data_IF_570665399791
#
_entry.id   IF_570665399791
#
_cell.length_a   1.000
_cell.length_b   1.000
_cell.length_c   1.000
_cell.angle_alpha   90.00
_cell.angle_beta   90.00
_cell.angle_gamma   90.00
#
_symmetry.space_group_name_H-M   'P 1'
#
loop_
_entity.id
_entity.type
_entity.pdbx_description
1 polymer ?
#
# COMPACT_ATOMS: atom_id res chain seq x y z
N UNK A 1 29.76 -25.32 44.81
CA UNK A 1 28.57 -25.57 44.49
C UNK A 1 27.65 -24.52 42.96
N UNK A 2 28.38 -23.93 42.32
CA UNK A 2 27.60 -23.19 41.07
C UNK A 2 27.54 -24.28 40.14
N UNK A 3 27.77 -24.98 39.44
CA UNK A 3 27.74 -25.79 38.51
C UNK A 3 26.47 -26.82 38.26
N UNK A 4 25.74 -26.63 39.56
CA UNK A 4 24.66 -27.46 39.74
C UNK A 4 23.20 -26.78 38.97
N UNK A 5 23.71 -25.02 38.89
CA UNK A 5 21.95 -24.74 38.82
C UNK A 5 21.81 -24.84 37.05
N UNK A 6 21.04 -25.72 36.51
CA UNK A 6 20.77 -26.41 35.36
C UNK A 6 19.59 -24.98 34.79
N UNK A 7 19.88 -23.70 33.98
CA UNK A 7 18.94 -23.02 33.71
C UNK A 7 17.89 -23.69 32.63
N UNK A 8 16.80 -23.43 33.16
CA UNK A 8 15.70 -23.92 32.68
C UNK A 8 15.09 -23.06 31.39
N UNK A 9 15.31 -23.67 30.33
CA UNK A 9 14.66 -22.58 28.66
C UNK A 9 13.43 -23.37 28.84
N UNK A 10 12.61 -21.98 28.30
CA UNK A 10 11.52 -22.00 27.82
C UNK A 10 11.72 -22.83 26.79
N UNK A 11 10.27 -23.62 26.20
CA UNK A 11 10.31 -24.74 25.00
C UNK A 11 9.22 -23.78 24.15
N UNK A 12 8.82 -22.53 24.55
CA UNK A 12 7.67 -21.72 23.90
C UNK A 12 8.53 -21.21 22.84
N UNK A 13 7.81 -20.51 21.77
CA UNK A 13 8.69 -20.44 20.59
C UNK A 13 7.91 -18.69 20.61
N UNK A 14 8.63 -17.63 20.72
CA UNK A 14 7.60 -16.20 21.16
C UNK A 14 7.93 -15.87 19.68
N UNK A 15 7.30 -15.29 18.69
CA UNK A 15 7.46 -14.15 17.79
C UNK A 15 7.41 -12.93 17.97
N UNK A 16 8.03 -12.47 17.33
CA UNK A 16 8.39 -11.00 17.46
C UNK A 16 6.75 -10.18 16.89
N UNK A 17 6.00 -9.11 17.38
CA UNK A 17 5.34 -8.26 17.20
C UNK A 17 5.44 -7.86 15.62
N UNK A 18 4.58 -8.28 14.81
CA UNK A 18 4.15 -8.17 13.43
C UNK A 18 3.04 -7.36 12.95
N UNK A 19 3.44 -6.37 12.14
CA UNK A 19 2.06 -5.75 11.26
C UNK A 19 1.46 -6.68 10.14
N UNK A 20 -0.01 -6.47 10.19
CA UNK A 20 -0.07 -7.05 9.29
C UNK A 20 -0.29 -6.87 7.98
N UNK A 21 0.08 -7.78 7.20
CA UNK A 21 0.21 -7.03 5.82
C UNK A 21 -1.57 -6.63 5.15
N UNK A 22 -1.39 -5.34 4.50
CA UNK A 22 -2.57 -5.25 4.08
C UNK A 22 -2.71 -4.84 2.12
N UNK A 23 -1.62 -4.15 1.87
CA UNK A 23 -1.62 -3.22 0.44
C UNK A 23 -2.04 -4.00 -1.13
N UNK A 24 -1.57 -5.95 -0.57
CA UNK A 24 -1.85 -6.43 -1.81
C UNK A 24 -3.56 -6.59 -2.06
N UNK A 25 -4.38 -6.00 -0.99
CA UNK A 25 -6.16 -6.27 -1.19
C UNK A 25 -6.41 -5.11 -2.20
N UNK A 26 -5.76 -4.44 -2.28
CA UNK A 26 -6.01 -2.95 -3.85
C UNK A 26 -5.86 -3.53 -5.02
N UNK A 27 -4.92 -4.73 -5.47
CA UNK A 27 -4.50 -5.12 -6.39
C UNK A 27 -5.67 -6.22 -7.28
N UNK A 28 -5.76 -5.52 -8.52
CA UNK A 28 -6.96 -6.24 -9.65
C UNK A 28 -5.85 -7.51 -9.82
N UNK A 29 -6.15 -8.84 -9.72
CA UNK A 29 -5.66 -9.96 -9.95
C UNK A 29 -5.73 -10.54 -11.66
N UNK A 30 -4.54 -10.72 -12.10
CA UNK A 30 -4.92 -11.60 -13.12
C UNK A 30 -3.83 -12.50 -13.30
N UNK A 31 -4.22 -13.88 -13.58
CA UNK A 31 -3.04 -14.84 -13.92
C UNK A 31 -2.35 -14.72 -15.24
N UNK A 32 -1.36 -14.62 -15.34
CA UNK A 32 -0.46 -14.71 -16.13
C UNK A 32 -0.88 -15.91 -16.73
N UNK A 33 -1.01 -16.17 -17.67
CA UNK A 33 -1.59 -17.22 -18.89
C UNK A 33 0.01 -18.36 -18.54
N UNK A 34 0.28 -19.47 -18.46
CA UNK A 34 1.23 -20.08 -18.53
C UNK A 34 2.35 -20.49 -19.99
N UNK A 35 1.01 -20.25 -20.97
CA UNK A 35 1.43 -20.30 -22.60
C UNK A 35 2.05 -18.73 -22.97
N UNK A 36 2.02 -17.56 -22.39
CA UNK A 36 2.55 -16.60 -22.96
C UNK A 36 4.28 -16.76 -23.01
N UNK A 37 5.17 -16.63 -24.08
CA UNK A 37 6.09 -16.30 -23.95
C UNK A 37 6.46 -14.46 -23.82
N UNK A 38 6.75 -14.46 -22.65
CA UNK A 38 7.81 -13.17 -22.68
C UNK A 38 7.67 -13.01 -21.18
N UNK A 39 8.22 -11.51 -20.13
CA UNK A 39 9.03 -11.09 -18.70
C UNK A 39 7.65 -9.90 -18.47
N UNK A 40 6.88 -9.98 -19.14
CA UNK A 40 5.72 -8.71 -19.19
C UNK A 40 4.42 -9.36 -19.73
N UNK A 41 3.22 -8.81 -18.67
CA UNK A 41 2.04 -8.84 -19.41
C UNK A 41 1.35 -8.28 -19.60
N UNK A 42 0.83 -7.65 -20.96
CA UNK A 42 -0.14 -6.32 -21.23
C UNK A 42 -1.49 -6.42 -20.81
N UNK A 43 -2.26 -5.22 -20.07
CA UNK A 43 -3.03 -5.05 -19.87
C UNK A 43 -3.59 -3.99 -21.27
N UNK A 44 -4.96 -4.10 -21.65
CA UNK A 44 -5.34 -2.96 -22.77
C UNK A 44 -6.65 -2.64 -21.73
N UNK A 45 -6.73 -1.09 -21.86
CA UNK A 45 -7.68 -0.23 -21.39
C UNK A 45 -8.11 0.76 -22.46
N UNK A 46 -9.42 -0.16 -23.32
CA UNK A 46 -10.31 0.36 -23.76
C UNK A 46 -11.12 2.06 -23.60
N UNK A 47 -10.93 3.08 -24.93
CA UNK A 47 -11.47 4.85 -23.89
C UNK A 47 -12.67 4.56 -24.68
N UNK A 48 -13.49 5.44 -23.78
CA UNK A 48 -14.55 5.40 -24.13
C UNK A 48 -15.02 6.09 -25.65
N UNK A 49 -15.91 6.00 -26.72
CA UNK A 49 -15.89 6.77 -27.87
C UNK A 49 -16.47 8.34 -27.15
N UNK A 50 -16.32 9.10 -28.40
CA UNK A 50 -17.26 10.20 -28.21
C UNK A 50 -18.51 10.50 -27.93
N UNK A 51 -19.17 11.09 -26.95
CA UNK A 51 -20.86 11.03 -27.28
C UNK A 51 -21.04 12.20 -28.59
N UNK A 52 -22.39 11.47 -29.18
CA UNK A 52 -23.06 11.93 -30.12
C UNK A 52 -24.13 12.55 -29.85
N UNK A 53 -24.32 13.63 -29.60
CA UNK A 53 -25.68 14.63 -28.80
C UNK A 53 -26.19 14.96 -30.48
N UNK A 54 -25.58 15.29 -31.78
CA UNK A 54 -26.20 15.89 -32.82
C UNK A 54 -27.33 14.60 -33.08
N UNK A 55 -28.85 14.76 -33.67
CA UNK A 55 -29.57 14.06 -34.13
C UNK A 55 -29.17 13.74 -35.76
N UNK A 56 -29.51 12.50 -36.12
CA UNK A 56 -29.04 11.52 -37.14
C UNK A 56 -29.81 12.97 -38.09
N UNK A 57 -30.15 12.76 -39.34
CA UNK A 57 -30.26 12.98 -40.23
C UNK A 57 -31.32 11.63 -41.07
N UNK A 58 -32.24 11.21 -41.49
CA UNK A 58 -33.73 10.72 -42.08
C UNK A 58 -32.66 10.17 -43.26
N UNK A 59 -32.40 11.02 -44.07
CA UNK A 59 -31.66 10.83 -45.65
C UNK A 59 -30.15 10.62 -45.87
N UNK A 60 -29.46 10.65 -44.55
CA UNK A 60 -27.86 10.65 -44.77
C UNK A 60 -27.45 9.06 -43.87
N UNK A 61 -26.72 8.45 -44.33
CA UNK A 61 -25.78 7.71 -43.72
C UNK A 61 -24.84 8.27 -42.62
N UNK A 62 -24.77 7.90 -41.30
CA UNK A 62 -23.78 8.63 -40.82
C UNK A 62 -22.75 7.71 -40.68
N UNK A 63 -21.58 8.37 -40.77
CA UNK A 63 -20.23 8.43 -41.08
C UNK A 63 -19.66 7.53 -39.57
N UNK A 64 -18.98 6.35 -39.92
CA UNK A 64 -18.10 5.47 -39.01
C UNK A 64 -17.48 6.12 -38.40
N UNK A 65 -17.29 5.84 -36.51
CA UNK A 65 -16.66 6.85 -35.98
C UNK A 65 -14.86 5.59 -35.86
N UNK A 66 -13.85 6.06 -35.54
CA UNK A 66 -12.94 5.13 -35.42
C UNK A 66 -12.92 4.92 -33.70
N UNK A 67 -12.68 3.69 -33.18
CA UNK A 67 -12.73 3.44 -31.80
C UNK A 67 -11.46 3.22 -31.36
N UNK A 68 -10.76 4.15 -31.79
CA UNK A 68 -8.65 4.78 -31.34
C UNK A 68 -8.19 3.67 -30.64
N UNK A 69 -7.15 3.63 -30.67
CA UNK A 69 -6.06 2.32 -30.07
C UNK A 69 -6.20 2.54 -28.52
N UNK A 70 -6.76 1.27 -27.92
CA UNK A 70 -6.56 0.87 -26.22
C UNK A 70 -5.18 1.27 -26.00
N UNK A 71 -5.31 1.87 -24.51
CA UNK A 71 -3.96 2.59 -23.83
C UNK A 71 -3.47 0.92 -23.04
N UNK A 72 -2.19 0.61 -23.38
CA UNK A 72 -1.96 0.30 -22.53
C UNK A 72 -0.70 0.06 -21.32
N UNK A 73 -1.21 -1.28 -20.72
CA UNK A 73 -0.14 -0.80 -19.19
C UNK A 73 0.97 -2.16 -19.10
N UNK A 74 1.80 -2.37 -19.37
CA UNK A 74 2.87 -3.08 -19.26
C UNK A 74 3.03 -3.63 -17.66
N UNK A 75 2.93 -5.43 -17.51
CA UNK A 75 3.72 -5.38 -15.93
C UNK A 75 4.11 -6.14 -16.00
N UNK A 76 5.73 -6.21 -15.93
CA UNK A 76 7.48 -6.74 -15.42
C UNK A 76 7.36 -7.68 -14.60
N UNK A 77 6.74 -9.05 -14.86
CA UNK A 77 7.34 -10.23 -14.21
C UNK A 77 8.91 -10.61 -13.70
N UNK A 78 8.87 -10.35 -12.17
CA UNK A 78 10.21 -10.52 -11.87
C UNK A 78 9.92 -11.64 -10.69
N UNK A 79 11.54 -12.37 -10.35
CA UNK A 79 11.36 -13.53 -9.42
C UNK A 79 12.03 -13.11 -8.46
N UNK A 80 11.02 -13.34 -6.94
CA UNK A 80 11.62 -13.17 -5.83
C UNK A 80 11.41 -14.40 -4.91
N UNK A 81 12.16 -14.30 -3.98
CA UNK A 81 12.20 -15.31 -3.18
C UNK A 81 13.65 -14.82 -2.16
N UNK A 82 13.65 -15.69 -1.21
CA UNK A 82 14.64 -15.31 -0.19
C UNK A 82 14.79 -16.96 0.47
N UNK A 83 15.83 -17.47 0.71
CA UNK A 83 16.32 -18.83 1.97
C UNK A 83 17.20 -18.65 2.91
N UNK A 84 17.03 -19.88 3.92
CA UNK A 84 17.94 -19.50 4.57
C UNK A 84 18.37 -21.27 4.77
N UNK A 85 20.02 -21.45 5.36
CA UNK A 85 20.62 -22.72 5.06
C UNK A 85 20.03 -23.38 6.70
N UNK A 86 20.11 -24.08 7.04
CA UNK A 86 19.65 -25.25 8.28
C UNK A 86 20.85 -26.66 8.47
N UNK A 87 21.42 -26.28 9.28
CA UNK A 87 22.25 -27.94 9.49
C UNK A 87 21.83 -28.57 10.10
N UNK A 88 21.72 -30.01 9.88
CA UNK A 88 21.75 -31.05 10.67
C UNK A 88 21.88 -31.14 12.16
N UNK A 89 23.58 -30.72 12.38
CA UNK A 89 24.19 -30.27 13.66
C UNK A 89 23.25 -29.30 14.55
N UNK A 90 22.27 -27.98 13.82
CA UNK A 90 22.05 -27.17 14.66
C UNK A 90 20.26 -28.10 15.01
N UNK A 91 19.93 -28.84 14.12
CA UNK A 91 18.37 -29.90 14.25
C UNK A 91 18.87 -31.00 15.65
N UNK A 92 20.41 -31.46 15.15
CA UNK A 92 20.19 -32.63 15.98
C UNK A 92 20.79 -32.03 17.47
N UNK A 93 21.15 -30.45 18.14
CA UNK A 93 21.50 -30.15 19.10
C UNK A 93 20.54 -29.17 19.73
N UNK A 94 19.46 -28.74 18.83
CA UNK A 94 18.37 -28.07 19.54
C UNK A 94 17.52 -28.89 20.42
N UNK A 95 17.15 -27.99 21.45
CA UNK A 95 16.38 -28.07 22.43
C UNK A 95 15.16 -28.02 22.21
N UNK A 96 14.31 -27.08 21.01
CA UNK A 96 13.26 -26.82 20.40
C UNK A 96 12.92 -27.08 18.84
N UNK A 97 12.06 -27.75 18.71
CA UNK A 97 11.98 -28.04 17.09
C UNK A 97 11.80 -26.52 16.54
N UNK A 98 13.48 -26.64 15.75
CA UNK A 98 14.13 -25.49 15.23
C UNK A 98 13.02 -25.14 13.82
N UNK A 99 12.60 -26.67 13.14
CA UNK A 99 12.11 -26.38 11.90
C UNK A 99 10.86 -25.62 11.76
N UNK A 100 9.83 -26.06 12.46
CA UNK A 100 8.63 -25.33 12.81
C UNK A 100 8.74 -23.45 13.25
N UNK A 101 9.76 -23.25 13.72
CA UNK A 101 9.71 -21.85 13.92
C UNK A 101 10.47 -21.09 12.78
N UNK A 102 11.60 -21.89 12.03
CA UNK A 102 12.65 -21.04 11.07
C UNK A 102 10.80 -21.20 9.90
N UNK A 103 10.13 -22.51 9.43
CA UNK A 103 8.97 -22.23 8.22
C UNK A 103 8.05 -20.82 8.82
N UNK A 104 7.88 -20.63 10.00
CA UNK A 104 6.98 -19.41 10.55
C UNK A 104 7.73 -18.38 9.98
N UNK A 105 9.40 -18.42 10.16
CA UNK A 105 9.76 -16.93 10.08
C UNK A 105 10.06 -16.74 8.97
N UNK A 106 10.28 -17.72 7.32
CA UNK A 106 10.38 -17.72 6.25
C UNK A 106 9.10 -17.23 5.56
N UNK A 107 8.01 -17.95 6.41
CA UNK A 107 6.67 -17.88 5.83
C UNK A 107 6.52 -15.60 6.09
N UNK A 108 6.49 -15.37 7.49
CA UNK A 108 6.02 -14.12 7.46
C UNK A 108 7.20 -13.03 6.44
N UNK A 109 8.40 -13.39 6.47
CA UNK A 109 9.42 -12.99 5.82
C UNK A 109 9.19 -12.52 4.02
N UNK A 110 8.20 -13.93 3.64
CA UNK A 110 7.50 -14.09 2.21
C UNK A 110 6.60 -12.12 2.49
N UNK A 111 5.82 -12.91 3.29
CA UNK A 111 4.37 -11.92 3.23
C UNK A 111 5.07 -10.32 3.50
N UNK A 112 5.79 -10.56 4.40
CA UNK A 112 6.39 -9.03 4.60
C UNK A 112 7.26 -8.24 3.24
N UNK A 113 7.78 -9.56 2.48
CA UNK A 113 8.69 -8.68 1.35
C UNK A 113 7.89 -8.38 0.19
N UNK A 114 6.14 -9.15 0.05
CA UNK A 114 5.64 -8.50 -1.04
C UNK A 114 4.87 -7.87 -0.50
N UNK A 115 4.09 -7.47 0.54
CA UNK A 115 3.44 -6.37 1.14
C UNK A 115 4.24 -4.80 0.67
N UNK A 116 5.83 -4.74 1.22
CA UNK A 116 6.55 -3.72 1.14
C UNK A 116 6.68 -3.65 -0.83
N UNK A 117 7.14 -4.63 -1.41
CA UNK A 117 6.94 -4.47 -2.96
C UNK A 117 6.01 -3.61 -3.51
N UNK A 118 4.88 -3.66 -3.33
CA UNK A 118 3.48 -3.43 -3.36
C UNK A 118 3.30 -1.91 -2.88
N UNK A 119 3.71 -2.18 -1.57
CA UNK A 119 3.41 -0.37 -0.66
C UNK A 119 4.23 0.69 -1.42
N UNK A 120 5.59 0.13 -2.41
CA UNK A 120 6.43 1.19 -3.42
C UNK A 120 6.03 1.30 -4.44
N UNK A 121 5.20 0.48 -4.80
CA UNK A 121 4.58 0.23 -6.10
C UNK A 121 3.12 1.45 -6.18
N UNK A 122 2.63 1.76 -4.98
CA UNK A 122 1.88 2.66 -4.65
C UNK A 122 2.28 4.16 -3.80
N UNK A 123 3.40 3.87 -3.06
CA UNK A 123 4.57 5.39 -2.58
C UNK A 123 4.74 6.08 -4.30
N UNK A 124 4.60 5.17 -5.33
CA UNK A 124 5.11 5.96 -7.25
C UNK A 124 4.04 6.42 -7.45
N UNK A 125 2.84 6.51 -6.85
CA UNK A 125 1.36 6.95 -7.37
C UNK A 125 1.98 8.84 -7.67
N UNK A 126 1.35 8.98 -9.47
CA UNK A 126 1.21 9.98 -10.12
C UNK A 126 1.02 11.36 -9.58
N UNK A 127 -0.79 10.73 -8.46
CA UNK A 127 -1.61 12.30 -8.28
C UNK A 127 -1.27 12.12 -6.84
N UNK A 128 -0.73 13.02 -6.42
CA UNK A 128 -0.33 14.13 -5.01
C UNK A 128 -1.31 14.93 -4.51
N UNK A 129 -1.53 14.55 -3.12
CA UNK A 129 -2.21 15.56 -2.56
C UNK A 129 -1.03 16.75 -1.35
N UNK A 130 -1.09 17.76 -1.21
CA UNK A 130 -0.16 18.22 -0.01
C UNK A 130 -1.03 19.46 0.68
N UNK A 131 -0.88 20.19 1.64
CA UNK A 131 -1.22 21.12 2.25
C UNK A 131 -0.21 22.42 2.57
N UNK A 132 -0.36 23.36 2.19
CA UNK A 132 0.60 23.80 1.87
C UNK A 132 0.74 25.09 3.36
N UNK A 133 1.88 24.94 4.07
CA UNK A 133 2.27 24.89 5.44
C UNK A 133 2.18 26.35 5.65
N UNK A 134 1.93 27.75 4.51
CA UNK A 134 1.82 29.07 5.01
C UNK A 134 0.25 29.23 5.24
N UNK A 135 -0.16 28.49 4.34
CA UNK A 135 -1.73 28.40 3.81
C UNK A 135 -2.92 28.01 4.27
N UNK A 136 -2.77 26.64 4.62
CA UNK A 136 -3.15 25.81 4.85
C UNK A 136 -4.27 25.03 3.36
N UNK A 137 -3.75 25.81 2.25
CA UNK A 137 -4.50 25.38 0.87
C UNK A 137 -3.97 24.28 0.72
N UNK A 138 -4.86 22.98 0.17
CA UNK A 138 -4.84 21.81 -0.68
C UNK A 138 -4.57 22.55 -1.57
N UNK A 139 -3.36 21.55 -2.20
CA UNK A 139 -2.58 21.78 -3.54
C UNK A 139 -2.74 20.05 -4.22
N UNK A 140 -3.01 20.09 -5.70
CA UNK A 140 -2.64 18.85 -5.93
C UNK A 140 -2.30 18.83 -6.95
N UNK A 141 -1.08 17.75 -7.44
CA UNK A 141 -0.34 17.47 -8.77
C UNK A 141 -0.89 16.25 -9.37
N UNK A 142 -0.79 16.20 -10.86
CA UNK A 142 -1.03 15.12 -11.68
C UNK A 142 -0.15 15.10 -12.57
N UNK A 143 0.23 13.70 -13.13
CA UNK A 143 1.46 13.40 -14.13
C UNK A 143 2.61 12.35 -13.42
N UNK A 144 2.93 12.22 -15.02
CA UNK A 144 4.68 11.49 -14.35
C UNK A 144 5.59 12.65 -13.30
N UNK A 145 5.62 14.29 -13.98
CA UNK A 145 6.44 15.10 -13.03
C UNK A 145 4.95 15.80 -12.91
N UNK A 146 4.36 15.91 -11.73
CA UNK A 146 3.12 16.45 -11.04
C UNK A 146 3.88 17.94 -10.56
N UNK A 147 3.51 19.10 -11.29
CA UNK A 147 3.93 20.73 -10.67
C UNK A 147 3.38 20.79 -9.49
N UNK A 148 3.62 19.77 -8.88
CA UNK A 148 2.85 20.42 -7.22
C UNK A 148 3.31 22.06 -7.03
N UNK A 149 2.21 22.90 -6.63
CA UNK A 149 2.51 24.27 -6.36
C UNK A 149 3.59 24.04 -4.84
N UNK A 150 2.95 23.61 -3.93
CA UNK A 150 3.55 23.16 -2.56
C UNK A 150 4.96 21.79 -3.05
N UNK A 151 6.11 21.87 -2.63
CA UNK A 151 6.91 21.32 -2.96
C UNK A 151 7.18 20.22 -1.90
N UNK A 152 7.16 18.87 -1.58
CA UNK A 152 7.39 18.23 -0.81
C UNK A 152 8.77 18.39 0.47
N UNK A 153 9.65 19.12 0.09
CA UNK A 153 10.28 19.90 0.99
C UNK A 153 10.13 20.80 1.89
N UNK A 154 9.03 21.19 1.64
CA UNK A 154 8.14 22.63 2.22
C UNK A 154 7.61 22.01 3.53
N UNK A 155 6.62 20.88 3.82
CA UNK A 155 5.93 20.24 4.74
C UNK A 155 6.66 20.26 6.11
N UNK A 156 6.00 21.46 6.84
CA UNK A 156 6.49 21.34 8.01
C UNK A 156 5.43 20.81 8.92
N UNK A 157 5.93 20.66 10.48
CA UNK A 157 5.07 20.38 11.38
C UNK A 157 4.36 21.66 12.02
N UNK A 158 3.83 22.39 11.30
CA UNK A 158 2.32 23.29 11.42
C UNK A 158 1.15 22.83 11.35
N UNK A 159 0.28 23.36 11.86
CA UNK A 159 -1.04 22.87 12.17
C UNK A 159 -1.45 22.60 10.09
N UNK A 160 -1.31 23.59 9.49
CA UNK A 160 -1.42 23.72 8.13
C UNK A 160 -0.99 22.59 7.27
N UNK A 161 0.02 21.53 7.74
CA UNK A 161 0.55 20.78 7.44
C UNK A 161 0.03 19.27 7.27
N UNK A 162 -0.81 19.16 8.39
CA UNK A 162 -1.64 18.02 9.40
C UNK A 162 -2.60 17.53 8.44
N UNK A 163 -2.29 16.10 8.15
CA UNK A 163 -3.73 15.15 7.59
C UNK A 163 -4.79 16.18 8.67
N UNK A 164 -6.13 16.57 7.52
CA UNK A 164 -7.53 16.94 8.44
C UNK A 164 -8.67 16.39 7.41
N UNK A 165 -9.33 16.44 7.88
CA UNK A 165 -10.99 16.29 7.37
C UNK A 165 -11.35 16.55 5.95
N UNK A 166 -10.73 17.74 5.86
CA UNK A 166 -10.52 18.55 4.11
C UNK A 166 -9.83 17.75 3.31
N UNK A 167 -8.22 17.29 3.38
CA UNK A 167 -7.51 16.72 2.95
C UNK A 167 -8.27 14.68 2.20
N UNK A 168 -9.25 14.74 3.66
CA UNK A 168 -9.98 13.35 2.76
C UNK A 168 -11.09 13.58 1.91
N UNK A 169 -11.88 14.46 2.25
CA UNK A 169 -12.42 14.95 1.45
C UNK A 169 -12.44 15.50 0.20
N UNK A 170 -11.20 16.36 0.35
CA UNK A 170 -10.54 16.31 -1.19
C UNK A 170 -10.29 15.21 -1.93
N UNK A 171 -9.27 14.50 -1.70
CA UNK A 171 -9.15 13.10 -1.95
C UNK A 171 -10.12 12.42 -2.55
N UNK A 172 -11.25 12.19 -1.60
CA UNK A 172 -12.37 11.42 -1.95
C UNK A 172 -13.14 12.37 -3.29
N UNK A 173 -13.25 13.52 -3.11
CA UNK A 173 -14.04 13.76 -3.92
C UNK A 173 -13.03 14.25 -5.58
N UNK A 174 -11.62 14.06 -5.80
CA UNK A 174 -11.44 14.02 -6.41
C UNK A 174 -10.99 12.73 -7.32
N UNK A 175 -11.00 11.37 -6.79
CA UNK A 175 -11.54 10.36 -7.53
C UNK A 175 -12.44 9.91 -7.71
N UNK A 176 -13.87 10.94 -7.62
CA UNK A 176 -15.06 10.75 -7.82
C UNK A 176 -15.45 11.50 -9.05
N UNK A 177 -14.49 12.70 -8.99
CA UNK A 177 -14.12 13.33 -10.21
C UNK A 177 -13.51 12.58 -11.28
N UNK A 178 -13.04 11.85 -11.08
CA UNK A 178 -11.79 11.28 -12.22
C UNK A 178 -12.96 9.80 -12.74
N UNK A 179 -14.09 9.67 -12.50
CA UNK A 179 -15.20 8.95 -12.56
C UNK A 179 -14.79 7.42 -11.99
N UNK A 180 -13.71 7.24 -11.23
CA UNK A 180 -13.30 6.07 -10.52
C UNK A 180 -14.05 5.47 -9.94
N UNK A 181 -14.08 4.13 -9.96
CA UNK A 181 -15.27 3.78 -9.24
C UNK A 181 -14.97 2.76 -7.81
N UNK A 182 -15.49 2.90 -6.64
CA UNK A 182 -14.99 2.55 -5.04
C UNK A 182 -14.39 1.08 -4.92
N UNK A 183 -13.72 1.07 -4.58
CA UNK A 183 -13.02 -0.83 -4.21
C UNK A 183 -14.40 -1.39 -3.58
N UNK A 184 -14.69 -1.00 -2.93
CA UNK A 184 -16.23 -1.64 -1.94
C UNK A 184 -17.13 -0.94 -2.37
N UNK A 185 -18.15 -1.78 -3.27
CA UNK A 185 -19.89 -0.98 -3.85
C UNK A 185 -20.05 0.84 -3.33
N UNK A 186 -19.50 0.91 -2.35
CA UNK A 186 -20.37 2.46 -1.74
C UNK A 186 -18.60 3.16 -1.34
N UNK A 187 -17.77 2.55 -1.11
CA UNK A 187 -16.46 3.42 -0.13
C UNK A 187 -15.10 3.09 -1.06
N UNK A 188 -14.71 3.41 -0.99
CA UNK A 188 -13.00 3.96 -1.23
C UNK A 188 -12.14 3.03 -0.31
N UNK A 189 -10.58 2.72 -0.37
CA UNK A 189 -10.26 2.20 0.50
C UNK A 189 -8.53 3.42 0.84
N UNK A 190 -8.75 3.55 1.92
CA UNK A 190 -7.81 3.97 2.75
C UNK A 190 -7.12 3.94 3.39
N UNK A 191 -5.40 3.64 3.29
CA UNK A 191 -4.20 3.55 4.17
C UNK A 191 -3.61 4.30 4.79
N UNK A 192 -3.87 4.22 5.82
CA UNK A 192 -3.72 5.38 7.08
C UNK A 192 -2.03 5.02 8.25
N UNK A 193 -1.50 5.66 8.49
CA UNK A 193 -0.30 5.71 9.62
C UNK A 193 -1.00 6.02 10.86
N UNK A 194 -1.07 5.30 12.34
CA UNK A 194 -1.67 5.30 13.20
C UNK A 194 -1.70 6.60 14.09
N UNK A 195 0.12 6.94 13.39
CA UNK A 195 0.14 8.73 14.04
C UNK A 195 -0.89 9.90 13.33
N UNK A 196 -1.45 9.34 11.86
CA UNK A 196 -1.80 10.27 10.85
C UNK A 196 -3.08 10.31 11.60
N UNK A 197 -3.86 9.22 11.78
CA UNK A 197 -4.91 8.62 12.17
C UNK A 197 -5.05 9.44 14.04
N UNK A 198 -4.46 9.57 14.46
CA UNK A 198 -4.76 10.29 15.79
C UNK A 198 -4.68 11.32 15.54
N UNK A 199 -4.10 12.54 14.24
CA UNK A 199 -4.42 13.59 14.29
C UNK A 199 -5.54 14.42 13.66
N UNK A 200 -6.21 12.99 12.66
CA UNK A 200 -7.24 13.53 12.01
C UNK A 200 -8.61 13.09 12.85
N UNK A 201 -8.35 12.28 14.36
CA UNK A 201 -9.24 12.28 15.60
C UNK A 201 -8.85 13.66 16.67
N UNK A 202 -7.87 13.83 16.22
CA UNK A 202 -7.70 15.17 17.17
C UNK A 202 -8.85 16.20 16.97
N UNK A 203 -8.91 15.97 15.38
CA UNK A 203 -9.32 17.25 14.86
C UNK A 203 -10.80 17.98 15.15
N UNK A 204 -10.80 19.29 15.83
CA UNK A 204 -12.08 19.82 16.07
C UNK A 204 -12.76 20.62 15.05
N UNK A 205 -13.97 20.53 15.45
CA UNK A 205 -15.05 21.04 14.64
C UNK A 205 -16.35 20.38 14.57
N UNK A 206 -17.39 20.79 13.66
CA UNK A 206 -18.80 20.45 13.27
C UNK A 206 -18.26 19.83 11.95
N UNK A 207 -17.68 19.51 11.34
CA UNK A 207 -16.93 18.70 10.30
C UNK A 207 -15.68 17.76 10.40
N UNK A 208 -15.35 17.59 11.51
CA UNK A 208 -14.40 16.77 12.34
C UNK A 208 -15.02 15.43 12.22
N UNK A 209 -13.68 14.52 12.36
CA UNK A 209 -14.63 13.17 12.26
C UNK A 209 -15.22 12.81 13.57
N UNK A 210 -14.65 13.35 14.49
CA UNK A 210 -15.66 12.92 15.80
C UNK A 210 -16.93 13.78 16.39
N UNK A 211 -17.25 14.80 15.03
CA UNK A 211 -18.93 15.43 15.37
C UNK A 211 -20.16 14.20 15.14
N UNK A 212 -19.57 13.40 13.69
CA UNK A 212 -20.79 12.93 13.57
C UNK A 212 -20.49 11.58 13.83
N UNK A 213 -19.82 11.21 14.55
CA UNK A 213 -19.38 9.57 15.01
C UNK A 213 -19.90 10.00 16.25
N UNK A 214 -19.98 10.58 17.01
CA UNK A 214 -20.46 10.99 18.36
C UNK A 214 -22.17 10.48 18.69
N UNK A 215 -22.52 10.72 17.03
CA UNK A 215 -24.27 10.52 16.75
C UNK A 215 -24.80 9.30 15.77
N UNK A 216 -23.83 8.61 15.13
CA UNK A 216 -23.78 8.02 14.61
C UNK A 216 -23.17 6.47 15.05
N UNK A 217 -21.84 5.99 15.42
CA UNK A 217 -21.15 5.41 15.55
C UNK A 217 -20.03 5.89 16.84
N UNK A 218 -20.59 5.78 17.45
CA UNK A 218 -19.60 6.11 19.30
C UNK A 218 -18.81 4.85 19.61
N UNK A 219 -19.26 3.57 19.14
CA UNK A 219 -18.39 2.64 19.64
C UNK A 219 -17.08 2.88 18.85
N UNK A 220 -16.52 3.36 17.74
CA UNK A 220 -15.63 3.56 16.80
C UNK A 220 -14.81 4.52 17.57
N UNK A 221 -15.31 5.54 18.52
CA UNK A 221 -14.34 6.58 19.35
C UNK A 221 -13.90 5.64 20.20
N UNK A 222 -14.70 4.81 21.08
CA UNK A 222 -14.22 3.76 22.45
C UNK A 222 -12.92 2.96 21.92
N UNK A 223 -13.46 2.33 20.52
CA UNK A 223 -12.22 1.35 19.86
C UNK A 223 -10.93 2.38 19.32
N UNK A 224 -11.36 3.49 19.10
CA UNK A 224 -9.63 4.12 18.59
C UNK A 224 -9.73 3.81 17.11
N UNK A 225 -10.76 3.41 16.72
CA UNK A 225 -10.93 3.21 14.90
C UNK A 225 -11.35 4.40 14.33
N UNK A 226 -10.93 4.98 13.15
CA UNK A 226 -11.70 5.64 12.44
C UNK A 226 -13.06 5.27 11.37
N UNK A 227 -12.89 3.99 11.03
CA UNK A 227 -13.95 3.31 10.65
C UNK A 227 -13.96 3.94 9.03
N UNK A 228 -15.28 4.50 8.68
CA UNK A 228 -16.32 4.93 7.89
C UNK A 228 -16.19 6.40 7.87
N UNK A 229 -14.72 7.42 6.93
CA UNK A 229 -15.23 8.91 7.41
C UNK A 229 -15.11 9.67 5.36
N UNK A 230 -15.80 9.98 5.16
CA UNK A 230 -16.25 11.01 4.09
C UNK A 230 -15.57 10.17 2.65
N UNK A 231 -16.52 9.29 2.71
CA UNK A 231 -16.79 7.90 1.53
C UNK A 231 -15.75 7.11 1.46
N UNK A 232 -14.41 6.75 2.82
CA UNK A 232 -13.39 6.16 2.77
C UNK A 232 -13.62 5.46 3.58
N UNK A 233 -12.96 3.96 3.56
CA UNK A 233 -12.19 3.06 4.87
C UNK A 233 -11.48 2.93 4.95
N UNK A 234 -11.11 4.04 6.24
CA UNK A 234 -9.72 3.61 6.90
C UNK A 234 -8.89 2.75 7.46
N UNK A 235 -8.19 1.88 6.87
CA UNK A 235 -7.01 0.71 7.20
C UNK A 235 -6.10 1.20 7.76
N UNK A 236 -6.00 1.47 9.23
CA UNK A 236 -4.39 1.57 10.37
C UNK A 236 -3.37 0.42 9.67
N UNK A 237 -2.50 1.12 9.39
CA UNK A 237 -1.31 -0.04 9.47
C UNK A 237 0.00 0.80 9.53
N UNK A 238 1.00 0.89 10.42
CA UNK A 238 2.08 0.78 10.76
C UNK A 238 3.41 1.00 9.57
N UNK A 239 2.66 0.06 8.62
CA UNK A 239 3.52 0.00 7.52
C UNK A 239 3.23 1.00 6.38
N UNK A 240 2.33 1.95 6.52
CA UNK A 240 2.04 3.31 5.43
C UNK A 240 3.55 4.26 5.44
N UNK A 241 4.26 4.18 4.47
CA UNK A 241 5.11 4.69 4.05
C UNK A 241 5.47 6.23 4.72
N UNK A 242 6.36 6.31 5.57
CA UNK A 242 6.81 7.56 6.49
C UNK A 242 8.29 7.67 6.07
N UNK A 243 8.45 8.80 5.34
CA UNK A 243 10.31 9.63 4.85
C UNK A 243 10.52 10.64 5.53
N UNK A 244 11.81 10.61 6.32
CA UNK A 244 12.43 12.12 6.45
C UNK A 244 12.73 13.08 5.01
N UNK A 245 11.67 13.82 5.06
CA UNK A 245 11.69 14.36 3.43
C UNK A 245 11.02 15.93 3.45
N UNK A 246 10.29 16.34 4.44
CA UNK A 246 9.55 17.48 4.81
C UNK A 246 10.95 18.72 4.79
N UNK A 247 10.50 19.85 5.55
CA UNK A 247 11.05 20.93 5.80
C UNK A 247 12.17 20.75 7.00
N UNK A 248 13.57 21.32 7.06
CA UNK A 248 14.62 21.13 7.95
C UNK A 248 15.60 20.01 7.14
N UNK A 249 16.88 19.85 8.12
CA UNK A 249 17.72 18.96 8.08
C UNK A 249 17.92 17.45 9.28
N UNK A 250 18.82 17.01 8.59
CA UNK A 250 19.42 15.81 9.70
C UNK A 250 17.76 15.11 10.65
N UNK A 251 18.21 15.54 11.89
CA UNK A 251 17.14 15.06 13.06
C UNK A 251 16.14 15.52 13.14
N UNK A 252 15.97 17.30 12.45
CA UNK A 252 14.90 18.13 12.91
C UNK A 252 13.91 17.94 11.51
N UNK A 253 14.50 17.26 10.30
CA UNK A 253 13.76 17.58 9.39
C UNK A 253 11.94 16.56 9.44
N UNK A 254 11.15 17.44 8.95
CA UNK A 254 9.85 16.82 9.03
C UNK A 254 9.64 15.56 8.60
N UNK A 255 8.91 14.59 9.62
CA UNK A 255 8.81 13.66 8.66
C UNK A 255 7.18 13.99 7.77
N UNK A 256 7.00 13.48 6.43
CA UNK A 256 6.27 13.23 6.20
C UNK A 256 5.51 11.83 5.69
N UNK A 257 4.16 11.84 6.29
CA UNK A 257 3.52 10.73 6.07
C UNK A 257 2.79 10.73 4.48
N UNK A 258 2.67 9.48 4.06
CA UNK A 258 1.79 9.00 2.76
C UNK A 258 0.56 8.51 3.27
N UNK A 259 -0.40 8.86 2.88
CA UNK A 259 -2.19 7.92 3.35
C UNK A 259 -2.25 7.59 1.65
N UNK A 260 -2.88 6.81 1.49
CA UNK A 260 -2.95 6.02 0.05
C UNK A 260 -4.64 6.01 0.33
N UNK A 261 -5.36 7.06 -0.83
CA UNK A 261 -6.76 6.52 -0.97
C UNK A 261 -6.49 6.02 -2.36
N UNK A 262 -7.45 5.01 -2.40
CA UNK A 262 -6.72 3.90 -4.06
C UNK A 262 -8.65 3.92 -3.91
N UNK A 263 -9.11 3.61 -5.09
CA UNK A 263 -10.30 3.41 -5.95
C UNK A 263 -10.05 1.69 -6.64
N UNK A 264 -11.17 1.23 -7.15
CA UNK A 264 -11.12 -0.03 -8.09
C UNK A 264 -9.86 -0.11 -9.00
N UNK A 265 -9.56 -0.87 -9.54
CA UNK A 265 -8.06 -0.85 -10.44
C UNK A 265 -6.99 0.12 -10.46
N UNK A 266 -6.95 0.66 -9.35
CA UNK A 266 -5.63 1.23 -8.95
C UNK A 266 -4.14 0.68 -9.17
N UNK A 267 -4.37 -1.13 -9.00
CA UNK A 267 -2.82 -1.78 -9.12
C UNK A 267 -2.96 -2.73 -9.74
N UNK A 268 -2.62 -3.29 -10.46
CA UNK A 268 -2.71 -4.58 -11.24
C UNK A 268 -1.41 -5.23 -10.34
N UNK A 269 -1.90 -6.98 -10.44
CA UNK A 269 -1.22 -7.45 -10.68
C UNK A 269 -1.30 -8.87 -11.65
N UNK A 270 -0.02 -8.97 -12.03
CA UNK A 270 0.42 -10.31 -12.61
C UNK A 270 1.30 -11.24 -11.97
N UNK A 271 0.68 -12.45 -12.00
CA UNK A 271 0.78 -13.53 -11.36
C UNK A 271 1.27 -14.87 -11.77
N UNK A 272 2.76 -15.34 -12.59
CA UNK A 272 2.69 -16.83 -12.84
C UNK A 272 3.07 -17.67 -12.39
N UNK A 273 3.60 -17.43 -10.99
CA UNK A 273 4.10 -18.23 -10.30
C UNK A 273 3.48 -17.96 -8.79
N UNK A 274 2.76 -18.71 -7.85
CA UNK A 274 2.37 -18.00 -6.42
C UNK A 274 3.17 -18.18 -5.33
N UNK A 275 3.41 -17.25 -4.25
CA UNK A 275 3.95 -17.76 -3.61
C UNK A 275 4.30 -18.78 -2.97
N UNK A 276 5.24 -19.30 -2.91
CA UNK A 276 5.31 -20.66 -1.92
C UNK A 276 6.30 -21.01 -1.08
N UNK A 277 6.76 -21.67 0.09
CA UNK A 277 8.02 -22.11 0.53
C UNK A 277 8.06 -23.50 -0.07
N UNK A 278 9.23 -23.65 -0.14
CA UNK A 278 10.35 -24.14 -0.99
C UNK A 278 11.06 -24.96 0.18
N UNK A 279 11.71 -26.57 0.29
CA UNK A 279 12.62 -26.85 0.99
C UNK A 279 13.42 -27.61 -0.08
N UNK A 280 14.61 -26.73 -0.11
CA UNK A 280 15.68 -27.32 -1.48
C UNK A 280 16.02 -28.73 -1.20
N UNK A 281 16.62 -29.07 -2.26
CA UNK A 281 17.63 -30.17 -1.93
C UNK A 281 18.95 -29.75 -1.23
N UNK A 282 19.69 -30.89 -0.66
CA UNK A 282 21.02 -30.85 -0.19
C UNK A 282 21.85 -30.08 -0.76
N UNK A 283 22.32 -29.00 -0.13
CA UNK A 283 23.46 -28.25 -0.62
C UNK A 283 24.94 -28.96 -0.94
N UNK A 284 24.89 -29.83 0.13
CA UNK A 284 26.41 -30.14 0.41
C UNK A 284 26.46 -31.84 0.34
N UNK A 285 27.85 -32.35 -0.23
CA UNK A 285 28.15 -33.65 0.03
C UNK A 285 28.03 -34.67 0.82
N UNK A 286 28.39 -33.79 1.93
CA UNK A 286 28.55 -34.62 3.35
C UNK A 286 26.80 -34.81 4.13
N UNK A 287 25.47 -34.13 3.43
CA UNK A 287 24.33 -33.65 3.85
C UNK A 287 24.02 -32.48 4.61
N UNK A 288 24.85 -32.49 4.74
CA UNK A 288 24.87 -31.34 6.44
C UNK A 288 23.78 -29.79 6.37
N UNK A 289 23.60 -29.32 4.96
CA UNK A 289 23.04 -28.38 5.03
C UNK A 289 21.63 -28.64 4.20
N UNK A 290 20.40 -27.98 4.70
CA UNK A 290 19.43 -27.76 3.76
C UNK A 290 18.47 -26.83 3.73
N UNK A 291 19.15 -26.32 2.30
CA UNK A 291 18.10 -24.64 2.01
C UNK A 291 16.60 -25.18 2.72
N UNK A 292 16.13 -23.59 3.21
CA UNK A 292 14.74 -23.63 3.42
C UNK A 292 14.07 -21.91 3.16
N UNK A 293 13.09 -22.00 2.45
CA UNK A 293 12.71 -20.62 1.44
C UNK A 293 11.78 -20.25 0.81
N UNK A 294 11.38 -19.05 0.51
CA UNK A 294 10.13 -18.96 -0.12
C UNK A 294 10.62 -18.31 -1.60
N UNK A 295 9.89 -18.84 -2.47
CA UNK A 295 10.15 -18.55 -3.98
C UNK A 295 8.58 -18.35 -5.21
N UNK A 296 8.42 -17.04 -6.07
CA UNK A 296 7.43 -16.96 -6.87
C UNK A 296 7.80 -15.75 -7.73
N UNK A 297 7.30 -16.00 -8.80
CA UNK A 297 7.31 -15.17 -10.10
C UNK A 297 5.81 -14.47 -10.49
N UNK A 298 6.30 -12.79 -9.12
CA UNK A 298 5.03 -11.71 -10.05
C UNK A 298 4.99 -10.33 -10.11
N UNK A 299 4.66 -9.60 -10.35
CA UNK A 299 4.58 -8.23 -10.96
C UNK A 299 3.72 -7.18 -10.68
N UNK A 300 3.79 -5.89 -10.12
CA UNK A 300 3.06 -5.10 -9.87
C UNK A 300 3.27 -3.96 -10.54
N UNK A 301 2.66 -3.17 -10.74
CA UNK A 301 2.40 -1.65 -11.59
C UNK A 301 1.19 -1.05 -11.43
N UNK A 302 0.97 0.22 -11.85
CA UNK A 302 -0.04 1.30 -11.72
C UNK A 302 -1.08 0.83 -12.61
N UNK A 303 -2.06 0.48 -12.43
CA UNK A 303 -3.14 -0.35 -13.75
C UNK A 303 -3.46 1.51 -14.47
N UNK A 304 -4.79 2.07 -13.07
CA UNK A 304 -4.96 3.70 -13.60
C UNK A 304 -4.38 4.60 -12.59
N UNK A 305 -3.66 5.14 -13.10
CA UNK A 305 -2.82 6.23 -11.75
C UNK A 305 -3.97 7.14 -11.65
N UNK A 306 -5.29 7.04 -12.48
CA UNK A 306 -6.34 8.30 -11.57
C UNK A 306 -7.36 7.71 -10.61
N UNK A 307 -6.61 6.30 -10.20
CA UNK A 307 -7.28 5.73 -9.55
C UNK A 307 -6.92 5.58 -8.32
N UNK A 308 -5.57 6.09 -7.88
CA UNK A 308 -5.03 6.05 -6.79
C UNK A 308 -4.55 7.43 -6.27
N UNK A 309 -4.79 8.26 -5.45
CA UNK A 309 -3.94 8.91 -4.71
C UNK A 309 -3.63 9.49 -3.75
N UNK A 310 -2.13 10.02 -3.69
CA UNK A 310 -1.44 9.99 -2.50
C UNK A 310 -1.46 11.54 -1.43
N UNK A 311 -1.93 11.49 -0.46
CA UNK A 311 -1.93 12.30 0.84
C UNK A 311 -0.64 12.25 1.39
N UNK A 312 0.11 13.57 0.94
CA UNK A 312 1.50 13.50 2.00
C UNK A 312 1.53 14.98 2.90
N UNK A 313 1.21 14.82 4.33
CA UNK A 313 1.05 15.22 5.25
C UNK A 313 1.97 14.99 6.58
N UNK A 314 2.59 15.67 7.72
CA UNK A 314 3.12 15.55 8.46
C UNK A 314 2.22 15.32 9.89
N UNK A 315 2.76 15.21 10.80
CA UNK A 315 2.08 14.46 12.05
C UNK A 315 2.32 15.05 13.52
N UNK A 316 1.59 15.05 14.28
CA UNK A 316 1.94 15.53 15.33
C UNK A 316 2.57 14.65 16.86
N UNK A 317 2.45 13.55 16.50
CA UNK A 317 2.74 12.80 17.46
C UNK A 317 4.36 12.11 17.18
N UNK A 318 5.01 12.19 15.96
CA UNK A 318 6.06 12.28 15.78
C UNK A 318 6.52 13.12 14.44
N UNK A 319 6.71 14.48 14.53
CA UNK A 319 7.19 15.06 13.50
C UNK A 319 8.52 15.19 13.10
N UNK A 320 8.97 14.72 13.92
CA UNK A 320 10.76 14.69 13.43
C UNK A 320 11.24 13.09 13.53
N UNK A 321 12.48 13.03 12.87
CA UNK A 321 13.09 11.40 13.50
C UNK A 321 13.83 10.95 14.57
#
# INVERSE_FOLDING_TARGET
MANLVQTAYDRELEFALRAQPMFRRVADKRPAQQAMPGSSVVFEIYQDLAQQITPLNELVDPDAVSAGNPTTVSVTLNEYGNSILVSNKLDLFSFTDITAGLVNQVAWNLIDSVDLIVQNVLAAGTQTVRRNPGTGAITYGFGTTPTQPTALNTIDNSTNSLFSSTVARFSVAKLRANKVHPTTNTYYTAYIHPEISHDLRAETGSAAWRDPHNYSAADNIWMGNIGEYEGAVYLETPRAQNVQSGAGAGATQTRVYNTYFAGQQALAEACAEEFHTIRGPVVDKLTRFQPLGWYGVAGWSLYRPEALIVAQTSSTVRPNA
#
